data_IF_374727506673
#
_entry.id   IF_374727506673
#
_cell.length_a   1.000
_cell.length_b   1.000
_cell.length_c   1.000
_cell.angle_alpha   90.00
_cell.angle_beta   90.00
_cell.angle_gamma   90.00
#
_symmetry.space_group_name_H-M   'P 1'
#
loop_
_entity.id
_entity.type
_entity.pdbx_description
1 polymer ?
#
# COMPACT_ATOMS: atom_id res chain seq x y z
N UNK A 1 -4.72 -23.62 -1.82
CA UNK A 1 -3.27 -23.09 -1.44
C UNK A 1 -3.07 -23.37 -0.17
N UNK A 2 -1.54 -24.27 0.10
CA UNK A 2 -1.16 -24.80 1.31
C UNK A 2 -0.76 -23.18 2.10
N UNK A 3 -0.34 -23.26 3.00
CA UNK A 3 -0.03 -22.17 3.50
C UNK A 3 1.12 -21.51 3.25
N UNK A 4 1.81 -22.34 3.30
CA UNK A 4 3.51 -22.33 2.86
C UNK A 4 3.64 -21.74 1.45
N UNK A 5 2.92 -21.45 0.77
CA UNK A 5 3.21 -20.99 -0.47
C UNK A 5 1.90 -19.60 -0.98
N UNK A 6 1.15 -19.35 0.44
CA UNK A 6 0.39 -18.04 0.46
C UNK A 6 1.64 -16.80 0.21
N UNK A 7 0.77 -16.25 -0.49
CA UNK A 7 1.50 -14.82 -0.73
C UNK A 7 1.56 -13.82 1.24
N UNK A 8 2.48 -14.04 1.92
CA UNK A 8 2.39 -13.49 3.06
C UNK A 8 2.04 -11.86 3.34
N UNK A 9 2.58 -11.17 2.23
CA UNK A 9 2.37 -9.67 2.18
C UNK A 9 3.21 -9.35 1.18
N UNK A 10 3.53 -7.69 1.29
CA UNK A 10 4.48 -7.28 0.90
C UNK A 10 5.80 -7.32 1.04
N UNK A 11 6.53 -7.35 0.56
CA UNK A 11 8.04 -7.63 1.14
C UNK A 11 8.91 -5.96 0.86
N UNK A 12 8.30 -5.44 -0.04
CA UNK A 12 9.13 -4.21 -0.85
C UNK A 12 8.41 -3.72 -1.91
N UNK A 13 8.68 -2.27 -2.34
CA UNK A 13 8.15 -1.57 -3.44
C UNK A 13 8.89 -0.77 -4.22
N UNK A 14 9.30 -1.51 -5.08
CA UNK A 14 10.12 -0.16 -6.10
C UNK A 14 9.19 0.64 -6.84
N UNK A 15 9.93 2.26 -6.74
CA UNK A 15 9.93 3.23 -7.47
C UNK A 15 10.51 3.99 -8.27
N UNK A 16 9.91 4.45 -9.55
CA UNK A 16 10.50 4.98 -10.64
C UNK A 16 10.67 6.63 -9.88
N UNK A 17 11.77 7.04 -10.05
CA UNK A 17 11.87 8.65 -9.46
C UNK A 17 12.55 9.64 -10.16
N UNK A 18 12.11 10.61 -10.50
CA UNK A 18 13.01 11.29 -11.69
C UNK A 18 13.90 12.41 -10.90
N UNK A 19 13.63 12.77 -9.61
CA UNK A 19 15.08 12.77 -8.49
C UNK A 19 14.99 12.21 -7.46
N UNK A 20 15.69 11.04 -7.86
CA UNK A 20 15.68 9.70 -6.84
C UNK A 20 16.26 10.26 -5.55
N UNK A 21 17.33 11.43 -5.53
CA UNK A 21 17.96 11.76 -4.27
C UNK A 21 16.85 12.58 -3.57
N UNK A 22 16.19 13.10 -4.03
CA UNK A 22 14.75 13.66 -3.32
C UNK A 22 14.17 12.72 -2.65
N UNK A 23 13.62 11.65 -3.08
CA UNK A 23 12.87 10.61 -2.86
C UNK A 23 13.63 10.24 -1.23
N UNK A 24 14.63 9.93 -1.46
CA UNK A 24 15.46 9.45 -0.93
C UNK A 24 15.83 10.51 0.66
N UNK A 25 15.91 11.72 0.44
CA UNK A 25 15.90 13.09 1.50
C UNK A 25 14.35 12.51 2.10
N UNK A 26 13.43 12.58 1.35
CA UNK A 26 11.81 12.28 1.81
C UNK A 26 11.53 11.36 2.75
N UNK A 27 12.35 10.03 1.88
CA UNK A 27 12.24 8.40 2.69
C UNK A 27 12.71 8.68 4.26
N UNK A 28 14.35 9.52 4.39
CA UNK A 28 15.01 9.75 5.66
C UNK A 28 14.16 10.74 6.31
N UNK A 29 13.45 11.10 6.21
CA UNK A 29 12.96 12.87 7.15
C UNK A 29 11.61 12.98 7.41
N UNK A 30 10.73 11.78 6.57
CA UNK A 30 9.57 11.56 6.68
C UNK A 30 9.29 10.34 7.39
N UNK A 31 9.92 9.38 6.78
CA UNK A 31 9.31 7.90 7.51
C UNK A 31 10.34 7.28 8.24
N UNK A 32 11.79 8.38 8.63
CA UNK A 32 12.51 7.64 9.43
C UNK A 32 13.46 6.60 8.86
N UNK A 33 13.76 6.56 8.09
CA UNK A 33 14.15 5.02 7.57
C UNK A 33 15.60 5.02 7.47
N UNK A 34 16.31 3.84 8.12
CA UNK A 34 17.07 3.64 8.93
C UNK A 34 18.11 3.32 7.85
N UNK A 35 18.26 4.56 6.91
CA UNK A 35 19.29 4.80 6.03
C UNK A 35 19.28 4.01 4.91
N UNK A 36 20.41 4.03 3.84
CA UNK A 36 20.73 2.95 2.64
C UNK A 36 21.38 1.44 3.14
N UNK A 37 20.35 1.04 2.58
CA UNK A 37 20.81 -0.74 3.11
C UNK A 37 21.26 -1.46 1.59
N UNK A 38 21.02 -0.75 0.36
CA UNK A 38 21.95 -0.88 -0.48
C UNK A 38 21.83 0.15 -1.68
N UNK A 39 22.94 -0.46 -2.25
CA UNK A 39 23.42 0.89 -3.86
C UNK A 39 23.43 0.60 -4.38
N UNK A 40 23.09 -0.18 -5.92
CA UNK A 40 23.48 -0.49 -7.34
C UNK A 40 22.82 0.06 -8.33
N UNK A 41 24.48 0.72 -8.94
CA UNK A 41 23.67 1.94 -10.07
C UNK A 41 22.63 2.84 -9.79
N UNK A 42 22.00 2.87 -10.41
CA UNK A 42 20.68 3.75 -10.50
C UNK A 42 19.66 3.25 -9.62
N UNK A 43 19.87 1.99 -8.56
CA UNK A 43 18.89 1.52 -7.52
C UNK A 43 19.48 1.72 -5.91
N UNK A 44 18.61 2.30 -5.28
CA UNK A 44 19.19 2.58 -3.75
C UNK A 44 17.77 2.19 -3.07
N UNK A 45 18.26 1.15 -2.20
CA UNK A 45 17.20 0.55 -1.25
C UNK A 45 17.38 0.99 0.37
N UNK A 46 16.06 1.30 0.79
CA UNK A 46 16.08 1.98 1.66
C UNK A 46 15.06 1.25 2.97
N UNK A 47 15.19 1.10 4.09
CA UNK A 47 13.98 0.27 5.07
C UNK A 47 14.12 1.21 6.18
N UNK A 48 12.30 1.00 5.64
CA UNK A 48 11.55 1.98 6.54
C UNK A 48 10.59 1.30 7.34
N UNK A 49 11.25 1.78 8.80
CA UNK A 49 10.18 1.16 10.53
C UNK A 49 11.12 -0.28 10.11
N UNK A 50 10.62 -1.30 11.04
CA UNK A 50 11.48 -2.04 11.61
C UNK A 50 10.50 -3.62 11.34
N UNK A 51 9.11 -3.15 11.11
CA UNK A 51 8.21 -4.50 10.74
C UNK A 51 8.83 -5.87 10.35
N UNK A 52 8.56 -6.46 10.09
CA UNK A 52 8.48 -7.87 9.30
C UNK A 52 8.41 -7.55 7.62
N UNK A 53 7.54 -7.16 7.82
CA UNK A 53 7.22 -7.00 5.93
C UNK A 53 6.38 -5.56 5.55
N UNK A 54 6.94 -5.53 4.55
CA UNK A 54 6.67 -4.37 3.81
C UNK A 54 7.34 -3.10 4.08
N UNK A 55 8.95 -3.27 4.99
CA UNK A 55 9.50 -2.18 5.07
C UNK A 55 10.54 -2.11 4.27
N UNK A 56 10.15 -2.18 2.68
CA UNK A 56 11.52 -2.00 1.99
C UNK A 56 11.34 -1.15 1.00
N UNK A 57 11.91 -0.09 0.83
CA UNK A 57 11.59 1.24 -0.26
C UNK A 57 12.78 0.73 -1.23
N UNK A 58 12.63 0.89 -2.67
CA UNK A 58 13.54 0.52 -3.30
C UNK A 58 13.61 1.90 -4.66
N UNK A 59 14.10 3.07 -4.66
CA UNK A 59 14.43 4.22 -5.36
C UNK A 59 14.87 3.54 -7.06
N UNK A 60 14.50 4.03 -7.60
CA UNK A 60 15.30 3.82 -9.03
C UNK A 60 15.31 4.93 -10.10
N UNK A 61 16.56 5.59 -10.70
CA UNK A 61 16.94 6.69 -11.05
C UNK A 61 17.31 6.69 -12.40
N UNK A 62 15.96 6.36 -13.00
CA UNK A 62 16.21 6.51 -14.90
C UNK A 62 14.44 6.37 -15.20
N UNK A 63 13.65 7.79 -14.61
CA UNK A 63 12.43 7.99 -15.37
C UNK A 63 12.50 8.93 -16.28
N UNK A 64 11.98 8.69 -17.18
CA UNK A 64 11.49 10.40 -18.61
C UNK A 64 10.41 10.97 -18.15
N UNK A 65 9.55 10.59 -17.13
CA UNK A 65 8.34 10.74 -16.89
C UNK A 65 8.45 12.10 -15.47
N UNK A 66 8.00 13.13 -15.83
CA UNK A 66 8.37 14.26 -14.46
C UNK A 66 7.99 14.02 -13.20
N UNK A 67 7.07 13.05 -13.01
CA UNK A 67 6.14 12.51 -11.90
C UNK A 67 7.01 11.97 -10.64
N UNK A 68 6.72 12.41 -9.82
CA UNK A 68 7.17 11.93 -8.75
C UNK A 68 5.83 10.83 -7.81
N UNK A 69 6.46 10.28 -7.07
CA UNK A 69 5.83 9.05 -6.15
C UNK A 69 4.65 9.59 -5.51
N UNK A 70 3.54 9.60 -5.36
CA UNK A 70 2.35 9.56 -4.35
C UNK A 70 2.71 9.09 -3.11
N UNK A 71 2.78 9.35 -1.80
CA UNK A 71 2.68 8.24 -0.84
C UNK A 71 1.92 8.77 0.62
N UNK A 72 1.31 7.85 0.93
CA UNK A 72 0.05 7.56 1.61
C UNK A 72 0.71 6.92 3.47
N UNK A 73 0.43 7.81 4.12
CA UNK A 73 0.79 7.25 5.58
C UNK A 73 -0.63 6.77 6.12
N UNK A 74 -1.14 5.65 6.17
CA UNK A 74 -2.05 5.16 6.64
C UNK A 74 -2.27 4.50 7.91
N UNK A 75 -3.38 4.96 9.05
CA UNK A 75 -2.98 4.51 10.60
C UNK A 75 -4.28 3.40 10.72
N UNK A 76 -4.33 2.04 11.22
CA UNK A 76 -5.06 0.99 11.49
C UNK A 76 -4.98 1.21 13.19
N UNK A 77 -6.36 2.08 13.57
CA UNK A 77 -6.80 2.28 14.79
C UNK A 77 -6.95 0.18 15.71
N UNK A 78 -7.34 0.93 17.43
CA UNK A 78 -7.60 -0.52 17.96
C UNK A 78 -8.68 -1.07 17.75
N UNK A 79 -9.92 0.03 17.67
CA UNK A 79 -11.17 -0.62 16.57
C UNK A 79 -11.07 -0.96 14.97
N UNK A 80 -9.92 -0.68 14.71
CA UNK A 80 -10.46 -0.33 12.76
C UNK A 80 -9.85 -1.13 12.35
N UNK A 81 -9.72 -1.49 11.08
CA UNK A 81 -8.87 -2.78 10.36
C UNK A 81 -10.34 -2.82 9.49
N UNK A 82 -10.40 -3.88 8.68
CA UNK A 82 -11.24 -5.10 8.15
C UNK A 82 -12.47 -5.83 8.53
N UNK A 83 -11.84 -5.92 9.67
CA UNK A 83 -12.85 -6.62 10.64
C UNK A 83 -13.66 -6.03 11.74
N UNK A 84 -13.42 -4.42 11.66
CA UNK A 84 -14.16 -3.62 12.41
C UNK A 84 -15.96 -3.94 12.19
N UNK A 85 -16.16 -3.77 10.87
CA UNK A 85 -17.39 -3.95 10.85
C UNK A 85 -18.78 -5.07 9.83
N UNK A 86 -16.97 -6.34 9.51
CA UNK A 86 -17.13 -7.67 9.08
C UNK A 86 -16.68 -8.40 10.02
N UNK A 87 -17.18 -9.54 10.30
CA UNK A 87 -16.49 -10.94 10.71
C UNK A 87 -15.17 -11.78 9.59
N UNK A 88 -14.38 -12.07 10.06
CA UNK A 88 -13.57 -12.69 9.56
C UNK A 88 -13.58 -13.58 8.18
N UNK A 89 -14.69 -14.49 8.53
CA UNK A 89 -15.43 -15.28 7.88
C UNK A 89 -16.19 -15.02 6.84
N UNK A 90 -16.29 -13.59 6.69
CA UNK A 90 -17.51 -12.70 5.72
C UNK A 90 -17.27 -11.91 4.72
N UNK A 91 -15.95 -11.58 5.69
CA UNK A 91 -14.83 -10.54 4.42
C UNK A 91 -14.89 -10.32 3.37
N UNK A 92 -15.68 -9.18 2.79
CA UNK A 92 -15.59 -9.37 0.76
C UNK A 92 -16.89 -9.97 0.56
N UNK A 93 -17.68 -10.94 1.33
CA UNK A 93 -18.80 -11.21 1.15
C UNK A 93 -20.19 -10.44 0.47
N UNK A 94 -20.18 -9.16 1.21
CA UNK A 94 -21.31 -8.22 0.90
C UNK A 94 -20.24 -6.57 0.41
N UNK A 95 -20.93 -6.16 -0.52
CA UNK A 95 -20.88 -4.59 -0.69
C UNK A 95 -21.02 -3.47 0.78
N UNK A 96 -20.01 -3.09 1.14
CA UNK A 96 -19.90 -2.60 2.61
C UNK A 96 -19.79 -0.75 1.80
N UNK A 97 -20.65 -0.09 2.67
CA UNK A 97 -20.96 1.31 2.53
C UNK A 97 -20.33 1.72 3.81
N UNK A 98 -19.84 3.23 3.88
CA UNK A 98 -19.73 3.50 5.50
C UNK A 98 -20.78 4.44 5.11
N UNK A 99 -21.51 4.61 7.22
CA UNK A 99 -22.85 4.51 7.22
C UNK A 99 -23.36 5.84 6.49
N UNK A 100 -22.24 7.16 6.32
CA UNK A 100 -22.78 8.35 5.79
C UNK A 100 -23.76 7.85 4.38
N UNK A 101 -23.15 7.34 3.79
CA UNK A 101 -23.82 6.75 2.26
C UNK A 101 -24.94 6.06 2.01
N UNK A 102 -25.19 5.33 3.19
CA UNK A 102 -26.27 4.14 3.27
C UNK A 102 -27.77 4.23 2.74
N UNK A 103 -27.82 5.69 2.86
CA UNK A 103 -29.01 6.68 2.50
C UNK A 103 -29.20 5.99 0.90
N UNK A 104 -27.98 6.04 0.31
CA UNK A 104 -27.77 6.49 -1.13
C UNK A 104 -27.49 5.06 -1.55
N UNK A 105 -27.53 3.89 -0.66
CA UNK A 105 -27.11 2.79 -1.51
C UNK A 105 -27.87 1.90 -2.03
N UNK A 106 -29.14 2.13 -2.52
CA UNK A 106 -29.98 1.65 -4.10
C UNK A 106 -29.59 2.50 -5.01
N UNK A 107 -29.12 3.44 -4.83
CA UNK A 107 -28.73 4.28 -6.39
C UNK A 107 -27.22 3.89 -6.34
N UNK A 108 -26.67 4.24 -5.45
CA UNK A 108 -24.81 3.26 -5.35
C UNK A 108 -25.18 2.03 -6.30
N UNK A 109 -25.51 1.02 -5.53
CA UNK A 109 -25.34 -0.66 -6.02
C UNK A 109 -26.22 -0.28 -7.42
N UNK A 110 -26.73 0.99 -7.78
CA UNK A 110 -27.39 0.37 -9.59
C UNK A 110 -26.08 0.63 -10.60
N UNK A 111 -25.48 1.42 -9.97
CA UNK A 111 -24.13 2.29 -11.09
C UNK A 111 -22.88 1.21 -10.98
N UNK A 112 -23.09 0.09 -10.26
CA UNK A 112 -21.90 -1.20 -9.97
C UNK A 112 -22.37 -1.85 -11.24
N UNK A 113 -21.22 -2.47 -11.88
CA UNK A 113 -21.34 -3.52 -12.80
C UNK A 113 -20.94 -4.87 -11.59
N UNK A 114 -21.94 -6.10 -11.59
CA UNK A 114 -21.23 -7.01 -10.98
C UNK A 114 -19.90 -7.86 -11.28
N UNK A 115 -19.12 -8.07 -10.62
CA UNK A 115 -17.97 -8.73 -10.28
C UNK A 115 -18.37 -10.20 -10.35
N UNK A 116 -17.84 -10.67 -12.23
CA UNK A 116 -17.73 -11.90 -12.05
C UNK A 116 -16.70 -12.70 -12.25
N UNK A 117 -16.66 -14.47 -11.61
CA UNK A 117 -15.74 -15.06 -11.64
C UNK A 117 -14.77 -15.37 -12.74
N UNK A 118 -13.87 -14.86 -13.56
CA UNK A 118 -13.55 -15.62 -14.59
C UNK A 118 -12.54 -16.86 -14.70
#
# INVERSE_FOLDING_TARGET
>A
MPQEYGIHGIHGTAINAHTPERTIEFAESVFHSDGRISEDGDRAALRVGNDKFGNVIEVVGNCRTPGGALFELAVTHDEGGWDCDESPEELGQRSTLPPRFEAQREQIMSQLEPITQV
#
